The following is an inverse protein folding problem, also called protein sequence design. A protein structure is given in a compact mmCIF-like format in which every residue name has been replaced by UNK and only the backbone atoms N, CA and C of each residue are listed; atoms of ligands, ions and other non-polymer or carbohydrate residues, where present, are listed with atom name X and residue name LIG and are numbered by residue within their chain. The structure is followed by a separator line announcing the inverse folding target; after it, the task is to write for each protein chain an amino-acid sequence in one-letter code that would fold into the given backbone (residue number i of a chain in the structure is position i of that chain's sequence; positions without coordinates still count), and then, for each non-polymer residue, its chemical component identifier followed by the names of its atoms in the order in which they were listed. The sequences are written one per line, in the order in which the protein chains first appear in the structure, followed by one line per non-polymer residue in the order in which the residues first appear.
data_IF_364870343544
#
_entry.id   IF_364870343544
#
_cell.length_a   1.000
_cell.length_b   1.000
_cell.length_c   1.000
_cell.angle_alpha   90.00
_cell.angle_beta   90.00
_cell.angle_gamma   90.00
#
_symmetry.space_group_name_H-M   'P 1'
#
loop_
_entity.id
_entity.type
_entity.pdbx_description
1 polymer ?
#
# COMPACT_ATOMS: atom_id res chain seq x y z
N UNK A 1 1.63 -8.81 15.89
CA UNK A 1 1.97 -10.11 15.38
C UNK A 1 1.33 -10.72 16.03
N UNK A 2 0.03 -11.13 14.91
CA UNK A 2 -1.00 -11.99 15.80
C UNK A 2 -1.07 -13.33 15.20
N UNK A 3 -1.39 -14.24 15.91
CA UNK A 3 -1.22 -15.69 15.38
C UNK A 3 -2.63 -16.04 14.51
N UNK A 4 -3.14 -16.86 13.64
CA UNK A 4 -3.64 -17.47 13.05
C UNK A 4 -3.45 -18.53 12.77
N UNK A 5 -5.33 -19.44 13.44
CA UNK A 5 -5.11 -20.98 13.19
C UNK A 5 -6.52 -20.81 12.39
N UNK A 6 -6.11 -21.65 10.90
CA UNK A 6 -7.19 -21.97 9.96
C UNK A 6 -7.53 -22.92 10.24
N UNK A 7 -7.65 -24.41 10.90
CA UNK A 7 -8.20 -25.80 11.20
C UNK A 7 -8.23 -25.18 12.48
N UNK A 8 -9.63 -25.02 13.05
CA UNK A 8 -9.40 -25.47 14.17
C UNK A 8 -9.16 -26.89 14.74
N UNK A 9 -9.68 -27.72 13.66
CA UNK A 9 -9.23 -29.58 14.39
C UNK A 9 -7.21 -29.49 14.55
N UNK A 10 -6.84 -28.43 13.92
CA UNK A 10 -5.44 -28.71 14.29
C UNK A 10 -4.35 -27.54 14.75
N UNK A 11 -4.17 -27.37 16.26
CA UNK A 11 -3.85 -26.30 16.90
C UNK A 11 -2.38 -25.63 16.39
N UNK A 12 -1.56 -26.60 15.58
CA UNK A 12 -0.58 -26.57 14.75
C UNK A 12 -0.63 -25.71 13.30
N UNK A 13 -1.55 -25.58 12.69
CA UNK A 13 -1.55 -25.22 11.74
C UNK A 13 -1.83 -23.78 11.72
N UNK A 14 -0.43 -23.24 12.13
CA UNK A 14 -0.35 -21.41 12.01
C UNK A 14 0.38 -20.93 10.77
N UNK A 15 0.19 -19.30 10.73
CA UNK A 15 0.23 -18.63 9.82
C UNK A 15 0.79 -17.38 10.09
N UNK A 16 1.29 -16.76 9.58
CA UNK A 16 1.52 -15.06 9.45
C UNK A 16 0.60 -14.61 8.77
N UNK A 17 -0.66 -13.72 9.55
CA UNK A 17 -1.51 -12.63 8.85
C UNK A 17 -0.77 -10.96 8.87
N UNK A 18 -0.25 -10.97 7.31
CA UNK A 18 0.63 -9.79 6.83
C UNK A 18 -0.68 -8.55 6.26
N UNK A 19 -0.98 -7.41 7.04
CA UNK A 19 -2.08 -6.47 7.17
C UNK A 19 -1.27 -5.23 6.22
N UNK A 20 -1.72 -4.79 5.15
CA UNK A 20 -1.14 -4.16 4.11
C UNK A 20 -2.31 -2.72 3.98
N UNK A 21 -2.24 -1.64 4.65
CA UNK A 21 -3.53 -0.84 4.61
C UNK A 21 -2.94 0.12 3.40
N UNK A 22 -3.98 0.54 2.28
CA UNK A 22 -3.52 1.50 1.79
C UNK A 22 -3.59 2.85 2.05
N UNK A 23 -2.95 3.14 2.78
CA UNK A 23 -2.38 4.77 3.27
C UNK A 23 -1.39 5.83 2.54
N UNK A 24 -1.99 7.04 2.30
CA UNK A 24 -1.02 8.06 1.96
C UNK A 24 0.18 8.05 3.20
N UNK A 25 1.63 7.75 3.40
CA UNK A 25 2.44 8.77 4.12
C UNK A 25 1.95 10.21 4.18
N UNK A 26 3.13 10.24 5.35
CA UNK A 26 3.54 11.58 5.78
C UNK A 26 4.20 12.33 4.68
N UNK A 27 3.21 14.00 3.71
CA UNK A 27 4.27 14.24 3.01
C UNK A 27 5.67 14.34 3.18
N UNK A 28 5.74 14.75 4.63
CA UNK A 28 7.33 15.16 5.29
C UNK A 28 8.13 13.82 4.92
N UNK A 29 8.21 12.96 4.47
CA UNK A 29 8.98 11.62 4.65
C UNK A 29 9.75 11.59 3.78
N UNK A 30 9.36 12.43 2.27
CA UNK A 30 10.18 12.50 1.33
C UNK A 30 11.56 13.48 1.95
N UNK A 31 12.84 12.62 1.60
CA UNK A 31 14.25 13.72 1.94
C UNK A 31 13.93 14.45 1.11
N UNK A 32 14.32 15.50 0.60
CA UNK A 32 14.45 16.96 -0.03
C UNK A 32 13.47 17.08 -0.69
N UNK A 33 12.84 19.00 0.01
CA UNK A 33 11.83 19.47 -0.62
C UNK A 33 11.73 20.20 -1.76
N UNK A 34 12.02 19.62 -3.00
CA UNK A 34 11.76 19.69 -4.23
C UNK A 34 10.65 19.11 -4.89
N UNK A 35 9.49 19.40 -5.69
CA UNK A 35 9.16 18.32 -6.56
C UNK A 35 10.08 17.59 -7.46
N UNK A 36 10.08 16.63 -7.65
CA UNK A 36 10.47 15.88 -8.89
C UNK A 36 9.52 16.10 -9.97
N UNK A 37 10.05 16.51 -11.23
CA UNK A 37 8.95 16.30 -12.58
C UNK A 37 8.95 14.90 -12.72
N UNK A 38 10.06 14.06 -12.47
CA UNK A 38 10.16 12.59 -12.87
C UNK A 38 10.78 11.81 -11.88
N UNK A 39 9.86 11.27 -10.75
CA UNK A 39 10.50 10.64 -9.64
C UNK A 39 11.11 9.17 -9.82
N UNK A 40 12.11 9.28 -10.66
CA UNK A 40 12.58 7.94 -10.49
C UNK A 40 13.38 7.19 -9.15
N UNK A 41 12.80 6.28 -9.17
CA UNK A 41 13.22 5.31 -7.87
C UNK A 41 12.42 5.58 -6.21
N UNK A 42 11.03 5.75 -6.30
CA UNK A 42 10.85 5.51 -4.67
C UNK A 42 9.89 6.27 -3.78
N UNK A 43 9.31 7.32 -4.35
CA UNK A 43 8.69 7.90 -3.94
C UNK A 43 7.54 7.53 -4.71
N UNK A 44 5.63 8.78 -4.10
CA UNK A 44 4.62 8.52 -4.77
C UNK A 44 4.73 9.54 -5.93
N UNK A 45 3.79 9.12 -7.12
CA UNK A 45 4.05 10.68 -7.98
C UNK A 45 2.96 12.16 -7.34
N UNK A 46 3.51 12.84 -8.39
CA UNK A 46 2.96 13.95 -8.04
C UNK A 46 1.89 13.84 -8.05
N UNK A 47 1.49 13.54 -9.28
CA UNK A 47 -0.35 13.46 -9.90
C UNK A 47 -1.19 12.64 -8.91
N UNK A 48 -0.84 11.60 -7.95
CA UNK A 48 -1.61 10.92 -6.85
C UNK A 48 -1.63 11.76 -6.06
N UNK A 49 -0.47 12.83 -5.23
CA UNK A 49 -0.51 14.19 -4.75
C UNK A 49 -1.52 15.03 -4.73
N UNK A 50 -1.84 15.57 -6.26
CA UNK A 50 -2.68 16.10 -6.59
C UNK A 50 -4.41 15.82 -6.40
N UNK A 51 -4.54 14.30 -6.65
CA UNK A 51 -5.71 13.80 -7.01
C UNK A 51 -6.35 13.54 -5.49
N UNK A 52 -5.20 13.02 -4.72
CA UNK A 52 -5.53 13.39 -2.88
C UNK A 52 -6.11 14.26 -2.27
N UNK A 53 -5.29 15.97 -2.52
CA UNK A 53 -6.01 17.02 -2.49
C UNK A 53 -6.85 17.76 -3.12
N UNK A 54 -7.61 17.21 -4.05
CA UNK A 54 -9.02 17.25 -4.91
C UNK A 54 -9.71 16.33 -4.27
N UNK A 55 -9.70 15.32 -3.70
CA UNK A 55 -10.51 14.06 -3.11
C UNK A 55 -10.24 13.70 -1.82
N UNK A 56 -10.79 14.20 -0.60
CA UNK A 56 -10.62 14.30 0.35
C UNK A 56 -10.95 12.59 1.33
N UNK A 57 -11.66 11.96 0.80
CA UNK A 57 -11.79 10.18 1.20
C UNK A 57 -10.82 9.70 0.36
N UNK A 58 -9.67 10.14 -1.00
CA UNK A 58 -8.95 9.17 -0.92
C UNK A 58 -7.53 8.90 -0.16
N UNK A 59 -7.23 7.53 -0.18
CA UNK A 59 -7.71 6.30 -0.26
C UNK A 59 -8.70 5.88 0.12
N UNK A 60 -9.53 6.00 0.22
CA UNK A 60 -10.65 5.47 1.98
C UNK A 60 -12.02 5.58 1.07
N UNK A 61 -12.09 6.13 0.17
CA UNK A 61 -13.70 6.10 -0.66
C UNK A 61 -14.19 5.12 -1.07
N UNK A 62 -15.64 5.59 -0.27
CA UNK A 62 -16.63 4.35 -0.80
C UNK A 62 -16.93 3.81 -1.93
N UNK A 63 -16.70 2.09 -1.68
CA UNK A 63 -16.93 1.16 -2.61
C UNK A 63 -18.45 1.36 -2.94
N UNK A 64 -19.31 2.01 -2.83
CA UNK A 64 -21.28 2.25 -3.26
C UNK A 64 -20.80 2.46 -4.89
N UNK A 65 -20.12 3.62 -5.48
CA UNK A 65 -19.69 3.30 -6.56
C UNK A 65 -18.41 2.63 -6.85
N UNK A 66 -18.84 2.36 -8.27
CA UNK A 66 -16.95 1.43 -8.28
C UNK A 66 -16.95 1.74 -10.23
N UNK A 67 -17.45 2.97 -10.78
CA UNK A 67 -17.19 3.65 -11.88
C UNK A 67 -15.99 4.43 -11.88
N UNK A 68 -14.65 4.15 -12.16
CA UNK A 68 -13.33 4.55 -12.17
C UNK A 68 -13.09 5.80 -13.24
N UNK A 69 -12.73 7.23 -13.28
CA UNK A 69 -12.23 7.75 -14.47
C UNK A 69 -10.62 7.64 -14.95
N UNK A 70 -9.93 7.56 -15.37
CA UNK A 70 -8.89 7.71 -16.01
C UNK A 70 -7.75 7.85 -14.42
N UNK A 71 -8.00 9.21 -13.98
CA UNK A 71 -7.01 10.07 -13.04
C UNK A 71 -7.12 9.17 -11.77
N UNK A 72 -8.70 8.92 -11.22
CA UNK A 72 -8.95 7.95 -10.51
C UNK A 72 -8.56 6.24 -10.34
N UNK A 73 -8.25 6.17 -11.37
CA UNK A 73 -7.96 4.56 -11.43
C UNK A 73 -6.29 4.53 -11.45
N UNK A 74 -5.76 5.58 -12.37
CA UNK A 74 -4.38 5.74 -12.09
C UNK A 74 -3.59 6.34 -10.67
N UNK A 75 -4.81 6.78 -9.95
CA UNK A 75 -3.99 7.38 -8.87
C UNK A 75 -4.24 5.74 -7.75
N UNK A 76 -5.00 5.54 -7.64
CA UNK A 76 -5.13 3.91 -6.47
C UNK A 76 -3.76 3.02 -7.39
N UNK A 77 -4.02 3.10 -8.80
CA UNK A 77 -3.03 1.84 -9.19
C UNK A 77 -1.45 2.21 -8.90
N UNK A 78 -1.51 3.76 -8.74
CA UNK A 78 -0.12 4.07 -8.10
C UNK A 78 0.34 4.16 -7.23
N UNK A 79 -0.81 4.66 -6.46
CA UNK A 79 -0.27 4.72 -4.77
C UNK A 79 0.03 2.81 -4.28
N UNK A 80 -0.91 2.13 -4.86
CA UNK A 80 -0.86 0.69 -4.76
C UNK A 80 0.71 0.12 -4.87
N UNK A 81 1.04 0.57 -6.46
CA UNK A 81 2.21 0.37 -6.63
C UNK A 81 2.99 0.50 -5.65
N UNK A 82 3.28 1.24 -5.17
CA UNK A 82 4.44 2.35 -4.34
C UNK A 82 3.77 1.64 -2.77
N UNK A 83 3.08 1.09 -2.43
CA UNK A 83 2.94 0.72 -0.87
C UNK A 83 3.61 -0.93 -1.20
N UNK A 84 3.22 -1.38 -2.78
CA UNK A 84 3.45 -3.00 -2.44
C UNK A 84 5.10 -2.78 -2.77
N UNK A 85 5.60 -2.11 -3.47
CA UNK A 85 7.23 -1.84 -3.49
C UNK A 85 7.74 -1.93 -2.45
N UNK A 86 7.05 -0.74 -1.40
CA UNK A 86 7.78 -0.89 0.14
C UNK A 86 7.48 -2.12 1.01
N UNK A 87 6.61 -3.17 0.91
CA UNK A 87 5.91 -3.48 1.42
C UNK A 87 6.95 -5.24 1.36
N UNK A 88 7.62 -5.07 -0.01
CA UNK A 88 7.63 -6.34 -0.77
C UNK A 88 8.77 -7.11 -0.08
N UNK A 89 10.23 -6.56 0.53
CA UNK A 89 10.89 -7.25 1.22
C UNK A 89 10.81 -7.16 2.40
N UNK A 90 9.90 -6.75 3.07
CA UNK A 90 9.37 -7.38 4.46
C UNK A 90 8.55 -8.67 3.97
N UNK A 91 7.81 -8.98 3.17
CA UNK A 91 7.03 -10.22 3.24
C UNK A 91 8.06 -11.25 2.12
N UNK A 92 9.11 -10.41 1.81
CA UNK A 92 10.13 -12.13 1.45
C UNK A 92 10.99 -12.24 2.91
N UNK A 93 11.48 -11.45 3.72
CA UNK A 93 11.36 -11.87 4.94
C UNK A 93 10.56 -13.22 5.76
N UNK A 94 9.77 -12.51 5.46
CA UNK A 94 8.60 -13.41 6.78
C UNK A 94 8.04 -14.57 5.84
N UNK A 95 8.19 -14.69 4.73
CA UNK A 95 8.10 -15.96 3.56
C UNK A 95 9.27 -16.60 3.53
N UNK A 96 10.34 -16.63 4.05
CA UNK A 96 11.49 -17.33 3.87
C UNK A 96 12.07 -17.81 5.51
N UNK A 97 11.16 -16.95 6.39
CA UNK A 97 10.94 -17.72 8.05
C UNK A 97 10.07 -19.00 8.19
N UNK A 98 8.83 -18.77 7.75
CA UNK A 98 8.05 -19.96 7.40
C UNK A 98 8.72 -21.26 6.86
N UNK A 99 9.65 -20.85 6.17
CA UNK A 99 9.72 -21.91 5.09
C UNK A 99 11.48 -23.09 5.72
N UNK A 100 12.09 -22.05 6.80
CA UNK A 100 13.31 -22.75 7.83
C UNK A 100 12.55 -23.06 8.83
#
# INVERSE_FOLDING_TARGET
MGNISYDPANPQDRATLIYIKASLPEREALPGGTPPTTTPQGGIPADVWRYADQCKDFPHQTTADQWFDEIQFESYRALGEYIGNLAAPQIQKEIAAVQA
#
